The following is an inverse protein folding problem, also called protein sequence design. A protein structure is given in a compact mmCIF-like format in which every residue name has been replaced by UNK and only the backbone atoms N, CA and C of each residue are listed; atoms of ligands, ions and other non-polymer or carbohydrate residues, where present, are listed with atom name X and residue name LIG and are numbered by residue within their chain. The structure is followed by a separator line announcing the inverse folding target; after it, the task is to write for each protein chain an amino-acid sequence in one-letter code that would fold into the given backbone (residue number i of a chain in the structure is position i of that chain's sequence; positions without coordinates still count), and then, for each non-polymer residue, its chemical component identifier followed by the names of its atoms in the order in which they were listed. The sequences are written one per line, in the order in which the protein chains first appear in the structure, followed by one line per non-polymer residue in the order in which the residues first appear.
data_IF_978354592050
#
_entry.id   IF_978354592050
#
_cell.length_a   1.000
_cell.length_b   1.000
_cell.length_c   1.000
_cell.angle_alpha   90.00
_cell.angle_beta   90.00
_cell.angle_gamma   90.00
#
_symmetry.space_group_name_H-M   'P 1'
#
loop_
_entity.id
_entity.type
_entity.pdbx_description
1 polymer ?
#
# COMPACT_ATOMS: atom_id res chain seq x y z
N UNK A 1 5.02 9.03 -5.84
CA UNK A 1 4.43 7.54 -5.05
C UNK A 1 4.56 7.16 -6.39
N UNK A 2 5.05 5.59 -6.28
CA UNK A 2 5.60 4.58 -7.54
C UNK A 2 4.05 3.38 -7.84
N UNK A 3 3.77 3.65 -8.80
CA UNK A 3 2.52 2.62 -8.94
C UNK A 3 3.19 1.50 -10.03
N UNK A 4 2.93 -0.02 -9.97
CA UNK A 4 3.31 -0.72 -10.70
C UNK A 4 2.53 -1.51 -11.42
N UNK A 5 2.19 -1.67 -12.44
CA UNK A 5 0.97 -2.62 -13.05
C UNK A 5 1.69 -4.07 -13.21
N UNK A 6 0.93 -4.80 -12.11
CA UNK A 6 2.05 -6.31 -12.61
C UNK A 6 1.42 -7.26 -13.93
N UNK A 7 0.46 -6.87 -14.52
CA UNK A 7 -0.02 -7.61 -15.52
C UNK A 7 0.80 -7.58 -16.96
N UNK A 8 1.48 -5.81 -16.99
CA UNK A 8 1.93 -5.32 -17.81
C UNK A 8 3.49 -5.22 -17.59
N UNK A 9 4.02 -5.49 -16.31
CA UNK A 9 5.17 -5.07 -16.03
C UNK A 9 5.51 -3.52 -16.32
N UNK A 10 4.75 -2.75 -16.13
CA UNK A 10 5.36 -1.57 -16.32
C UNK A 10 5.13 -0.56 -15.42
N UNK A 11 6.33 0.53 -14.75
CA UNK A 11 5.95 1.19 -13.21
C UNK A 11 5.72 2.22 -14.06
N UNK A 12 5.25 3.40 -13.14
CA UNK A 12 5.16 4.61 -13.53
C UNK A 12 4.67 5.74 -11.98
N UNK A 13 6.33 6.64 -12.35
CA UNK A 13 5.62 7.54 -10.80
C UNK A 13 5.12 8.93 -11.52
N UNK A 14 4.09 8.73 -10.11
CA UNK A 14 3.21 9.77 -10.00
C UNK A 14 3.88 11.26 -8.94
N UNK A 15 3.91 11.93 -9.41
CA UNK A 15 4.19 13.49 -8.47
C UNK A 15 2.94 13.39 -7.97
N UNK A 16 2.92 13.45 -6.21
CA UNK A 16 1.65 14.19 -5.67
C UNK A 16 2.16 14.80 -4.24
N UNK A 17 1.72 15.94 -4.64
CA UNK A 17 2.04 16.82 -3.53
C UNK A 17 0.79 16.99 -2.58
N UNK A 18 -0.21 16.15 -2.39
CA UNK A 18 -1.36 16.79 -1.86
C UNK A 18 -1.08 16.08 -0.15
N UNK A 19 -0.61 16.17 0.73
CA UNK A 19 -0.27 15.58 1.95
C UNK A 19 -1.62 14.79 2.32
N UNK A 20 -2.74 15.29 2.38
CA UNK A 20 -3.70 14.34 2.47
C UNK A 20 -4.19 13.43 2.04
N UNK A 21 -4.13 13.14 0.81
CA UNK A 21 -4.00 12.02 -0.08
C UNK A 21 -2.65 11.28 0.48
N UNK A 22 -1.83 11.40 0.45
CA UNK A 22 -0.71 10.85 0.95
C UNK A 22 -1.07 10.02 2.56
N UNK A 23 -1.77 10.90 3.25
CA UNK A 23 -1.79 10.34 4.95
C UNK A 23 -2.67 8.89 5.11
N UNK A 24 -3.28 8.81 3.86
CA UNK A 24 -4.45 7.26 3.71
C UNK A 24 -3.15 6.26 3.31
N UNK A 25 -2.11 6.24 2.69
CA UNK A 25 -0.94 5.71 2.38
C UNK A 25 -0.21 5.29 4.10
N UNK A 26 -0.22 6.57 4.95
CA UNK A 26 0.79 6.75 5.69
C UNK A 26 -0.05 5.34 6.83
N UNK A 27 -1.32 5.35 6.99
CA UNK A 27 -1.89 4.79 8.49
C UNK A 27 -2.12 3.47 7.70
N UNK A 28 -1.69 3.13 6.61
CA UNK A 28 -1.94 1.41 6.07
C UNK A 28 -0.32 0.69 6.00
N UNK A 29 -0.87 -0.56 6.90
CA UNK A 29 0.26 -1.67 6.78
C UNK A 29 0.81 -1.69 5.22
N UNK A 30 2.02 -2.57 4.96
CA UNK A 30 2.90 -3.52 3.77
C UNK A 30 1.87 -4.73 3.57
N UNK A 31 0.78 -5.42 2.48
CA UNK A 31 0.36 -6.31 2.34
C UNK A 31 -0.65 -5.75 1.85
N UNK A 32 -1.49 -4.54 2.38
CA UNK A 32 -2.89 -4.04 2.38
C UNK A 32 -3.69 -3.96 1.32
N UNK A 33 -4.60 -3.96 1.29
CA UNK A 33 -5.45 -3.58 -0.35
C UNK A 33 -5.96 -2.08 0.37
N UNK A 34 -5.95 -0.98 -0.29
CA UNK A 34 -6.70 0.20 -0.19
C UNK A 34 -6.72 1.18 -1.68
N UNK A 35 -8.41 1.52 -1.09
CA UNK A 35 -9.37 2.17 -2.30
C UNK A 35 -8.48 3.22 -2.58
N UNK A 36 -8.15 3.98 -3.99
CA UNK A 36 -7.54 5.16 -3.98
C UNK A 36 -8.08 6.24 -4.53
N UNK A 37 -9.77 5.79 -4.33
CA UNK A 37 -10.67 6.45 -4.82
C UNK A 37 -10.25 8.39 -4.92
N UNK A 38 -10.39 8.80 -3.32
CA UNK A 38 -9.93 9.73 -2.92
C UNK A 38 -8.16 10.45 -3.62
N UNK A 39 -7.80 9.93 -4.46
CA UNK A 39 -6.52 10.63 -4.87
C UNK A 39 -6.92 11.12 -6.09
N UNK A 40 -7.96 11.16 -6.84
CA UNK A 40 -8.94 11.73 -8.36
C UNK A 40 -9.54 10.86 -9.03
N UNK A 41 -10.50 11.11 -10.02
CA UNK A 41 -11.29 10.68 -10.76
C UNK A 41 -10.56 9.49 -11.61
N UNK A 42 -9.23 9.84 -11.93
CA UNK A 42 -8.16 8.77 -12.26
C UNK A 42 -8.23 7.72 -11.40
N UNK A 43 -8.27 7.84 -10.27
CA UNK A 43 -7.94 6.82 -9.48
C UNK A 43 -9.04 6.03 -9.07
N UNK A 44 -10.26 6.75 -9.77
CA UNK A 44 -11.93 6.04 -9.26
C UNK A 44 -12.07 4.56 -9.25
N UNK A 45 -12.47 4.16 -8.24
CA UNK A 45 -12.76 2.40 -8.18
C UNK A 45 -11.67 1.82 -8.32
N UNK A 46 -9.88 2.13 -8.13
CA UNK A 46 -8.72 1.88 -8.30
C UNK A 46 -8.51 1.38 -6.71
N UNK A 47 -8.37 -0.03 -6.30
CA UNK A 47 -7.67 -0.70 -5.68
C UNK A 47 -6.53 -1.08 -5.72
N UNK A 48 -5.35 -0.63 -5.08
CA UNK A 48 -3.77 -0.85 -4.51
C UNK A 48 -3.60 -1.62 -3.45
N UNK A 49 -2.55 -2.81 -3.46
CA UNK A 49 -1.94 -2.55 -2.55
C UNK A 49 -0.79 -2.38 -2.49
N UNK A 50 -0.68 -2.26 -1.20
CA UNK A 50 0.47 -0.97 -0.73
C UNK A 50 2.13 -2.42 -0.75
N UNK A 51 2.87 -2.51 -1.64
CA UNK A 51 3.82 -3.69 -1.99
C UNK A 51 4.97 -3.04 -0.85
N UNK A 52 5.29 -2.03 -0.07
CA UNK A 52 6.02 -1.30 0.41
C UNK A 52 6.39 0.40 0.06
N UNK A 53 6.88 0.71 0.73
CA UNK A 53 7.14 2.49 1.04
C UNK A 53 8.46 2.80 1.97
N UNK A 54 8.84 3.98 1.80
CA UNK A 54 9.71 4.65 2.36
C UNK A 54 9.16 5.70 2.71
N UNK A 55 8.97 6.22 3.95
CA UNK A 55 8.33 7.01 4.84
C UNK A 55 9.55 8.40 4.62
N UNK A 56 8.80 9.55 4.66
CA UNK A 56 9.27 11.08 4.25
C UNK A 56 10.90 10.82 5.22
N UNK A 57 10.94 10.26 5.96
CA UNK A 57 12.28 11.00 6.71
C UNK A 57 13.32 9.76 6.45
N UNK A 58 12.75 8.57 5.11
CA UNK A 58 13.66 7.10 5.25
C UNK A 58 13.88 6.15 5.89
N UNK A 59 13.09 6.46 6.74
CA UNK A 59 12.50 5.25 7.33
C UNK A 59 11.92 4.16 6.64
N UNK A 60 12.17 2.34 6.14
CA UNK A 60 11.14 1.54 5.48
C UNK A 60 10.13 1.53 6.05
N UNK A 61 8.88 1.16 5.67
CA UNK A 61 7.62 0.90 6.29
C UNK A 61 8.28 -0.87 6.84
N UNK A 62 7.45 -0.55 7.58
CA UNK A 62 7.91 -2.14 8.25
C UNK A 62 6.96 -3.15 7.25
N UNK A 63 7.61 -3.86 6.76
CA UNK A 63 6.93 -5.16 6.41
C UNK A 63 6.39 -6.02 7.44
N UNK A 64 4.65 -6.52 7.23
CA UNK A 64 4.48 -7.53 8.47
C UNK A 64 5.72 -8.90 7.98
N UNK A 65 6.25 -9.05 8.46
CA UNK A 65 7.14 -10.13 8.09
C UNK A 65 6.82 -11.17 9.25
N UNK A 66 5.99 -12.05 9.15
CA UNK A 66 5.57 -13.29 9.50
C UNK A 66 4.57 -13.67 9.07
N UNK A 67 4.26 -15.33 8.80
CA UNK A 67 3.25 -15.83 8.74
C UNK A 67 2.16 -15.37 9.96
N UNK A 68 0.88 -15.05 9.22
CA UNK A 68 -0.05 -15.75 10.18
C UNK A 68 -0.29 -16.77 10.68
N UNK A 69 0.59 -16.80 12.08
CA UNK A 69 0.34 -18.05 12.29
C UNK A 69 -0.82 -18.58 12.53
N UNK A 70 -1.34 -19.86 11.71
CA UNK A 70 -2.40 -20.25 11.96
C UNK A 70 -3.12 -20.35 13.41
N UNK A 71 -3.87 -19.67 13.82
CA UNK A 71 -3.73 -20.35 15.46
C UNK A 71 -4.29 -21.88 15.46
N UNK A 72 -3.54 -22.24 16.19
CA UNK A 72 -3.49 -23.64 16.20
C UNK A 72 -4.62 -24.46 16.61
N UNK A 73 -5.30 -25.25 15.70
CA UNK A 73 -7.03 -25.60 17.04
C UNK A 73 -6.90 -26.41 17.99
N UNK A 74 -7.32 -25.42 18.63
CA UNK A 74 -7.44 -25.81 20.13
C UNK A 74 -8.25 -27.42 20.12
N UNK A 75 -7.25 -28.38 20.44
CA UNK A 75 -7.24 -29.33 20.54
C UNK A 75 -7.87 -29.42 22.31
N UNK A 76 -8.89 -30.43 22.55
CA UNK A 76 -9.24 -30.55 23.58
C UNK A 76 -8.55 -30.93 25.15
#
# INVERSE_FOLDING_TARGET
MNISFLATGCQKLIEMDDEQKLRIFSETCIDTEVAIDALGEEWKSCVVRIIGGTSKQGFPMKKVSGPMAEPAPATE
#
